data_IF_006301247271
#
_entry.id   IF_006301247271
#
_cell.length_a   1.000
_cell.length_b   1.000
_cell.length_c   1.000
_cell.angle_alpha   90.00
_cell.angle_beta   90.00
_cell.angle_gamma   90.00
#
_symmetry.space_group_name_H-M   'P 1'
#
loop_
_entity.id
_entity.type
_entity.pdbx_description
1 polymer ?
#
# COMPACT_ATOMS: atom_id res chain seq x y z
N UNK A 1 16.87 14.40 19.64
CA UNK A 1 15.32 13.82 19.69
C UNK A 1 15.50 12.63 18.94
N UNK A 2 15.81 11.11 18.82
CA UNK A 2 15.48 10.38 17.47
C UNK A 2 13.76 10.19 17.28
N UNK A 3 13.22 10.28 16.21
CA UNK A 3 11.83 9.74 15.84
C UNK A 3 11.36 8.31 16.84
N UNK A 4 10.01 8.77 16.80
CA UNK A 4 9.56 7.22 17.28
C UNK A 4 9.84 5.74 16.26
N UNK A 5 10.23 6.23 15.27
CA UNK A 5 10.50 5.59 13.82
C UNK A 5 11.50 4.86 14.33
N UNK A 6 12.82 5.92 14.71
CA UNK A 6 13.92 4.83 15.08
C UNK A 6 14.16 4.14 16.07
N UNK A 7 13.19 4.09 17.32
CA UNK A 7 12.98 3.41 17.90
C UNK A 7 12.14 2.04 18.16
N UNK A 8 11.25 1.86 17.26
CA UNK A 8 10.86 0.67 16.33
C UNK A 8 11.70 -0.29 15.90
N UNK A 9 12.94 0.59 14.76
CA UNK A 9 14.05 -0.27 14.28
C UNK A 9 15.04 -0.95 15.25
N UNK A 10 15.64 0.15 16.06
CA UNK A 10 16.41 -0.25 17.20
C UNK A 10 15.83 -1.80 18.07
N UNK A 11 14.95 -2.43 17.48
CA UNK A 11 14.31 -3.55 18.19
C UNK A 11 14.00 -4.86 17.52
N UNK A 12 14.84 -4.91 16.41
CA UNK A 12 14.96 -5.77 15.15
C UNK A 12 13.65 -5.58 14.68
N UNK A 13 13.42 -5.06 13.42
CA UNK A 13 12.35 -4.66 12.36
C UNK A 13 11.33 -5.77 12.67
N UNK A 14 9.68 -5.39 12.90
CA UNK A 14 9.02 -6.00 11.82
C UNK A 14 9.53 -6.87 10.64
N UNK A 15 9.05 -8.56 10.83
CA UNK A 15 9.57 -8.91 9.28
C UNK A 15 8.39 -8.39 8.78
N UNK A 16 9.15 -8.53 6.97
CA UNK A 16 8.58 -8.15 5.83
C UNK A 16 6.70 -8.86 5.78
N UNK A 17 7.26 -10.36 5.73
CA UNK A 17 6.15 -11.08 5.65
C UNK A 17 4.78 -10.43 6.53
N UNK A 18 5.30 -10.44 8.19
CA UNK A 18 4.00 -10.08 9.55
C UNK A 18 3.89 -8.28 8.28
N UNK A 19 4.33 -7.46 8.33
CA UNK A 19 4.15 -6.35 6.97
C UNK A 19 3.32 -6.38 6.35
N UNK A 20 3.20 -6.97 5.38
CA UNK A 20 2.46 -7.57 3.94
C UNK A 20 0.83 -8.32 4.89
N UNK A 21 0.59 -8.96 6.09
CA UNK A 21 -0.44 -9.47 6.73
C UNK A 21 -1.02 -8.35 8.04
N UNK A 22 -0.52 -7.36 7.95
CA UNK A 22 -1.12 -6.56 9.03
C UNK A 22 -2.35 -5.35 8.22
N UNK A 23 -2.64 -5.26 6.61
CA UNK A 23 -3.43 -4.45 6.31
C UNK A 23 -4.53 -5.21 6.52
N UNK A 24 -4.35 -6.77 6.15
CA UNK A 24 -5.51 -7.76 6.34
C UNK A 24 -6.13 -7.61 7.48
N UNK A 25 -5.23 -8.04 9.13
CA UNK A 25 -5.58 -8.14 10.26
C UNK A 25 -6.43 -6.59 10.46
N UNK A 26 -5.91 -5.22 10.09
CA UNK A 26 -6.59 -4.10 10.24
C UNK A 26 -7.96 -3.72 9.62
N UNK A 27 -8.21 -4.51 8.20
CA UNK A 27 -9.32 -5.03 7.74
C UNK A 27 -10.43 -5.19 8.74
N UNK A 28 -10.04 -6.81 9.18
CA UNK A 28 -10.84 -7.44 9.51
C UNK A 28 -11.40 -6.99 11.03
N UNK A 29 -10.36 -6.14 11.66
CA UNK A 29 -10.61 -5.38 12.84
C UNK A 29 -11.54 -4.05 12.74
N UNK A 30 -11.48 -3.27 11.55
CA UNK A 30 -12.65 -2.46 11.42
C UNK A 30 -13.84 -2.76 11.24
N UNK A 31 -14.09 -3.57 10.14
CA UNK A 31 -15.13 -4.11 10.05
C UNK A 31 -15.79 -5.68 11.28
N UNK A 32 -15.01 -5.43 12.43
CA UNK A 32 -15.41 -6.08 13.56
C UNK A 32 -15.56 -4.99 14.79
N UNK A 33 -15.21 -3.64 14.44
CA UNK A 33 -15.49 -2.63 15.18
C UNK A 33 -16.80 -2.03 14.79
N UNK A 34 -16.63 -1.51 13.43
CA UNK A 34 -18.00 -1.58 12.89
C UNK A 34 -19.30 -2.22 13.16
N UNK A 35 -19.17 -3.51 13.82
CA UNK A 35 -20.59 -4.30 14.31
C UNK A 35 -20.54 -4.62 15.81
N UNK A 36 -19.55 -3.42 16.30
CA UNK A 36 -19.89 -3.13 17.58
C UNK A 36 -19.03 -4.51 18.26
N UNK A 37 -18.48 -5.19 17.98
CA UNK A 37 -17.20 -6.41 18.47
C UNK A 37 -16.45 -5.71 19.38
N UNK A 38 -15.88 -5.83 20.72
CA UNK A 38 -15.46 -5.15 21.94
C UNK A 38 -13.99 -6.23 22.02
N UNK A 39 -13.97 -7.09 22.23
CA UNK A 39 -12.87 -8.01 22.21
C UNK A 39 -13.22 -9.38 21.18
N UNK A 40 -12.01 -10.06 20.57
CA UNK A 40 -11.58 -10.23 19.90
C UNK A 40 -10.72 -11.43 20.10
N UNK A 41 -11.12 -13.20 19.89
CA UNK A 41 -10.10 -13.72 20.24
C UNK A 41 -8.74 -14.31 18.81
N UNK A 42 -7.33 -14.43 19.40
CA UNK A 42 -6.49 -14.85 18.01
C UNK A 42 -7.38 -15.89 17.26
N UNK A 43 -8.53 -17.03 17.62
CA UNK A 43 -8.93 -17.96 16.80
C UNK A 43 -9.91 -16.92 15.89
N UNK A 44 -10.27 -16.33 16.24
CA UNK A 44 -11.68 -15.64 15.66
C UNK A 44 -11.01 -14.54 14.27
N UNK A 45 -9.50 -13.94 14.26
CA UNK A 45 -9.25 -12.99 14.18
C UNK A 45 -8.37 -13.69 13.30
N UNK A 46 -8.09 -14.49 13.53
CA UNK A 46 -7.04 -15.75 12.44
C UNK A 46 -8.01 -16.60 11.49
N UNK A 47 -9.59 -16.80 11.67
CA UNK A 47 -10.46 -17.23 11.01
C UNK A 47 -10.88 -16.01 9.83
N UNK A 48 -11.31 -14.58 10.28
CA UNK A 48 -11.34 -13.83 8.81
C UNK A 48 -10.40 -13.62 8.43
N UNK A 49 -9.06 -13.63 8.62
CA UNK A 49 -7.72 -13.59 8.02
C UNK A 49 -7.36 -14.62 6.86
N UNK A 50 -7.80 -15.86 6.92
CA UNK A 50 -7.22 -16.75 6.84
C UNK A 50 -5.57 -17.42 6.75
N UNK A 51 -5.51 -17.14 8.14
CA UNK A 51 -3.86 -17.35 9.01
C UNK A 51 -4.61 -18.19 10.06
N UNK A 52 -3.58 -19.15 10.59
CA UNK A 52 -3.38 -19.81 11.95
C UNK A 52 -3.47 -19.01 13.02
N UNK A 53 -4.08 -19.33 14.27
CA UNK A 53 -3.73 -18.28 15.95
C UNK A 53 -2.69 -18.25 16.03
N UNK A 54 -1.88 -19.33 15.87
CA UNK A 54 -0.26 -19.28 16.88
C UNK A 54 0.38 -18.10 15.19
N UNK A 55 -0.39 -18.11 14.03
CA UNK A 55 0.59 -17.43 13.03
C UNK A 55 0.77 -15.68 13.72
N UNK A 56 -0.83 -15.34 13.99
CA UNK A 56 -1.58 -14.54 13.74
C UNK A 56 -0.96 -13.97 15.61
N UNK A 57 -0.51 -14.64 16.60
CA UNK A 57 0.08 -14.35 17.53
C UNK A 57 1.69 -13.85 17.55
N UNK A 58 2.37 -14.39 16.99
CA UNK A 58 3.48 -14.73 16.74
C UNK A 58 3.77 -13.11 15.74
N UNK A 59 2.67 -12.84 14.95
CA UNK A 59 2.31 -11.39 14.12
C UNK A 59 2.27 -10.34 15.00
N UNK A 60 1.38 -10.79 15.44
CA UNK A 60 1.11 -9.09 16.62
C UNK A 60 2.00 -9.02 17.95
N UNK A 61 2.88 -9.56 18.16
CA UNK A 61 4.41 -10.10 19.05
C UNK A 61 5.16 -9.00 18.51
N UNK A 62 5.21 -8.90 17.49
CA UNK A 62 6.46 -7.61 16.77
C UNK A 62 5.61 -6.18 17.03
N UNK A 63 4.48 -5.95 17.48
CA UNK A 63 4.06 -4.96 17.42
C UNK A 63 4.11 -4.80 19.18
N UNK A 64 3.88 -5.48 20.08
CA UNK A 64 4.32 -5.67 20.97
C UNK A 64 3.18 -6.66 22.05
N UNK A 65 2.85 -6.92 23.30
CA UNK A 65 1.71 -7.78 23.90
C UNK A 65 0.59 -6.88 24.12
N UNK A 66 0.11 -7.45 23.43
CA UNK A 66 -1.71 -6.62 23.35
C UNK A 66 -2.79 -7.86 24.13
N UNK A 67 -2.49 -8.89 23.81
CA UNK A 67 -3.69 -9.82 23.97
C UNK A 67 -3.39 -10.40 25.80
N UNK A 68 -4.81 -10.12 26.48
CA UNK A 68 -4.66 -11.55 27.33
C UNK A 68 -5.10 -12.50 27.31
N UNK A 69 -4.07 -13.09 28.34
CA UNK A 69 -4.67 -14.81 28.19
C UNK A 69 -5.70 -15.59 28.44
N UNK A 70 -6.77 -16.07 27.69
CA UNK A 70 -8.23 -16.47 27.60
C UNK A 70 -9.25 -14.95 27.74
N UNK A 71 -8.81 -13.96 27.29
CA UNK A 71 -9.96 -12.74 27.24
C UNK A 71 -9.46 -12.43 25.48
N UNK A 72 -8.04 -12.85 25.01
CA UNK A 72 -8.38 -11.81 23.53
C UNK A 72 -7.75 -10.77 23.71
N UNK A 73 -8.03 -9.83 22.38
CA UNK A 73 -7.47 -8.79 22.29
C UNK A 73 -9.17 -7.76 22.14
N UNK A 74 -8.55 -6.46 22.67
CA UNK A 74 -9.68 -5.25 22.70
C UNK A 74 -9.31 -4.38 21.16
N UNK A 75 -11.01 -4.75 20.46
CA UNK A 75 -10.52 -4.47 18.76
C UNK A 75 -9.80 -3.28 18.69
N UNK A 76 -10.66 -2.04 19.48
CA UNK A 76 -10.14 -0.82 18.82
C UNK A 76 -9.03 -0.18 19.55
N UNK A 77 -7.87 -1.13 20.25
CA UNK A 77 -6.94 -1.09 21.16
C UNK A 77 -6.18 -1.70 19.95
N UNK A 78 -6.23 -2.43 19.43
CA UNK A 78 -5.55 -3.32 18.58
C UNK A 78 -5.78 -2.90 16.85
N UNK A 79 -6.91 -2.40 16.84
CA UNK A 79 -7.00 -1.48 15.27
C UNK A 79 -6.12 -0.32 15.45
N UNK A 80 -5.85 0.56 16.56
CA UNK A 80 -4.86 1.56 16.39
C UNK A 80 -3.28 1.07 16.62
N UNK A 81 -3.34 -0.05 17.55
CA UNK A 81 -1.73 -0.38 17.33
C UNK A 81 -0.82 -0.68 15.85
N UNK A 82 -2.25 -1.47 15.34
CA UNK A 82 -2.03 -2.07 14.04
C UNK A 82 -1.78 -0.83 12.71
N UNK A 83 -2.93 0.21 12.92
CA UNK A 83 -2.96 1.54 11.72
C UNK A 83 -1.75 2.17 12.00
N UNK A 84 -1.28 2.50 13.30
CA UNK A 84 -0.05 3.42 13.85
C UNK A 84 1.03 2.28 13.11
N UNK A 85 1.66 1.07 13.25
CA UNK A 85 2.39 0.63 12.83
C UNK A 85 2.62 0.29 11.01
N UNK A 86 1.18 0.74 10.37
CA UNK A 86 1.58 0.69 9.37
C UNK A 86 1.33 2.15 8.83
N UNK A 87 1.80 3.11 9.62
CA UNK A 87 2.13 4.70 9.06
C UNK A 87 0.50 5.68 8.93
N UNK A 88 -1.12 4.67 9.00
CA UNK A 88 -1.83 5.53 9.06
C UNK A 88 -2.56 6.17 10.02
N UNK A 89 -1.85 6.81 10.90
CA UNK A 89 -2.30 7.82 12.03
C UNK A 89 -2.13 9.28 11.38
N UNK A 90 -1.59 9.10 9.71
CA UNK A 90 -0.64 10.07 9.62
C UNK A 90 -1.44 10.25 8.04
N UNK A 91 -1.34 11.57 7.30
CA UNK A 91 -1.29 11.97 5.53
C UNK A 91 0.01 11.24 4.63
N UNK A 92 -0.18 10.92 3.73
CA UNK A 92 1.15 10.51 2.96
C UNK A 92 0.34 11.31 1.75
N UNK A 93 1.25 12.17 1.20
CA UNK A 93 1.25 12.82 -0.14
C UNK A 93 1.74 11.98 -1.10
N UNK A 94 0.82 11.54 -2.50
CA UNK A 94 0.97 10.58 -3.21
C UNK A 94 1.29 11.44 -4.34
N UNK A 95 2.45 11.23 -5.07
CA UNK A 95 2.28 11.86 -7.12
C UNK A 95 1.99 9.97 -7.64
N UNK A 96 1.39 10.18 -8.74
CA UNK A 96 0.79 9.28 -10.09
C UNK A 96 1.60 9.98 -11.17
N UNK A 97 2.67 9.13 -11.57
CA UNK A 97 3.35 8.97 -12.96
C UNK A 97 2.96 8.12 -14.22
N UNK A 98 2.01 9.20 -15.35
CA UNK A 98 1.28 7.83 -16.36
C UNK A 98 -0.12 8.01 -15.99
N UNK A 99 -0.94 8.91 -16.70
CA UNK A 99 -2.11 9.44 -16.45
C UNK A 99 -3.51 8.61 -17.57
N UNK A 100 -2.59 7.55 -18.23
CA UNK A 100 -3.31 6.34 -19.11
C UNK A 100 -4.79 5.87 -18.08
N UNK A 101 -5.42 4.78 -19.05
CA UNK A 101 -6.40 4.27 -18.27
C UNK A 101 -6.50 4.07 -16.95
N UNK A 102 -5.17 3.45 -16.49
CA UNK A 102 -5.18 2.64 -15.19
C UNK A 102 -4.41 3.91 -14.43
N UNK A 103 -3.59 4.66 -14.59
CA UNK A 103 -2.66 5.97 -13.83
C UNK A 103 -4.21 6.68 -13.40
N UNK A 104 -5.00 7.04 -14.47
CA UNK A 104 -6.65 7.98 -14.14
C UNK A 104 -7.83 7.14 -13.09
N UNK A 105 -7.68 5.45 -13.39
CA UNK A 105 -8.14 4.83 -12.65
C UNK A 105 -7.81 4.79 -10.69
N UNK A 106 -6.51 4.34 -11.42
CA UNK A 106 -5.84 5.04 -9.40
C UNK A 106 -5.98 6.37 -8.94
N UNK A 107 -5.88 7.42 -9.51
CA UNK A 107 -6.01 8.63 -8.85
C UNK A 107 -7.53 9.02 -8.51
N UNK A 108 -8.11 8.28 -9.18
CA UNK A 108 -10.01 8.53 -8.72
C UNK A 108 -10.42 7.44 -7.30
N UNK A 109 -9.37 6.56 -7.46
CA UNK A 109 -9.57 5.42 -6.33
C UNK A 109 -9.72 5.68 -5.05
N UNK A 110 -11.32 5.64 -4.30
CA UNK A 110 -11.33 5.94 -3.08
C UNK A 110 -10.64 5.32 -1.55
N UNK A 111 -10.37 4.19 -2.42
CA UNK A 111 -9.63 3.70 -1.09
C UNK A 111 -8.36 3.91 -1.14
N UNK A 112 -7.88 5.10 -1.70
CA UNK A 112 -6.49 5.62 -0.83
C UNK A 112 -6.65 6.49 -0.01
N UNK A 113 -7.68 7.71 -0.10
CA UNK A 113 -8.34 8.28 0.59
C UNK A 113 -8.75 7.83 2.23
N UNK A 114 -9.49 7.13 1.81
CA UNK A 114 -9.92 6.20 2.77
C UNK A 114 -8.62 5.41 3.86
N UNK A 115 -7.47 5.23 3.79
CA UNK A 115 -6.56 5.02 4.24
C UNK A 115 -5.31 6.30 4.32
N UNK A 116 -5.41 7.35 4.34
CA UNK A 116 -4.39 8.25 4.43
C UNK A 116 -3.66 8.53 3.25
N UNK A 117 -3.77 8.01 2.01
CA UNK A 117 -3.04 8.37 0.70
C UNK A 117 -3.44 9.55 0.11
N UNK A 118 -3.13 11.20 0.10
CA UNK A 118 -3.69 12.23 -0.39
C UNK A 118 -2.88 12.15 -1.81
N UNK A 119 -3.46 11.80 -2.78
CA UNK A 119 -2.80 11.96 -4.16
C UNK A 119 -3.22 13.64 -4.55
N UNK A 120 -1.70 14.04 -4.59
CA UNK A 120 -1.33 15.99 -5.03
C UNK A 120 -1.00 15.91 -5.98
N UNK A 121 -0.28 15.00 -6.53
CA UNK A 121 0.26 15.40 -8.50
C UNK A 121 -0.27 14.41 -9.32
N UNK A 122 -0.45 14.80 -10.45
CA UNK A 122 -0.40 14.04 -11.60
C UNK A 122 0.27 14.63 -12.49
N UNK A 123 0.90 13.33 -13.30
CA UNK A 123 2.36 13.63 -14.27
C UNK A 123 2.06 12.59 -15.65
N UNK A 124 2.62 13.39 -16.94
CA UNK A 124 2.41 12.51 -18.01
C UNK A 124 3.41 13.11 -18.95
N UNK A 125 3.89 11.95 -19.36
CA UNK A 125 4.75 12.92 -20.62
C UNK A 125 3.88 13.25 -22.24
N UNK A 126 2.84 12.20 -22.01
CA UNK A 126 1.84 12.56 -23.42
C UNK A 126 1.29 14.08 -23.50
N UNK A 127 1.43 15.23 -24.33
CA UNK A 127 0.93 16.02 -24.53
C UNK A 127 -0.72 16.31 -24.87
N UNK A 128 -1.12 15.26 -24.95
CA UNK A 128 -2.31 15.08 -25.03
C UNK A 128 -3.41 14.87 -23.34
N UNK A 129 -2.60 14.42 -22.57
CA UNK A 129 -2.76 14.38 -21.39
C UNK A 129 -2.77 15.28 -20.57
N UNK A 130 -1.17 16.09 -20.51
CA UNK A 130 -0.90 17.22 -20.30
C UNK A 130 -1.97 18.28 -20.25
N UNK A 131 -3.19 18.79 -19.06
CA UNK A 131 -3.94 19.92 -19.16
C UNK A 131 -5.02 19.01 -18.97
N UNK A 132 -5.74 17.79 -18.61
CA UNK A 132 -6.53 17.29 -18.58
C UNK A 132 -7.03 17.35 -16.89
N UNK A 133 -8.01 17.62 -16.86
CA UNK A 133 -8.27 17.51 -15.71
C UNK A 133 -9.13 16.03 -14.74
N UNK A 134 -8.93 16.08 -13.71
CA UNK A 134 -9.05 14.17 -13.06
C UNK A 134 -9.65 14.74 -11.83
N UNK A 135 -10.52 14.45 -11.18
CA UNK A 135 -11.49 14.25 -9.78
C UNK A 135 -10.80 13.15 -9.16
N UNK A 136 -10.29 13.58 -7.96
CA UNK A 136 -9.45 12.98 -6.99
C UNK A 136 -10.21 13.31 -5.52
N UNK A 137 -10.58 12.24 -5.31
CA UNK A 137 -11.50 12.52 -3.95
C UNK A 137 -12.39 13.91 -3.59
N UNK A 138 -12.96 14.42 -4.53
CA UNK A 138 -13.73 15.42 -5.04
C UNK A 138 -13.10 17.02 -5.17
N UNK A 139 -11.91 16.90 -5.06
CA UNK A 139 -10.78 17.68 -5.68
C UNK A 139 -10.42 17.44 -7.16
N UNK A 140 -10.05 18.66 -8.00
CA UNK A 140 -9.85 18.64 -8.86
C UNK A 140 -8.92 18.70 -9.93
N UNK A 141 -7.95 17.58 -9.91
CA UNK A 141 -6.31 17.82 -10.45
C UNK A 141 -6.14 18.45 -12.04
N UNK A 142 -5.13 18.80 -12.15
CA UNK A 142 -4.90 18.99 -13.37
C UNK A 142 -3.53 18.05 -13.90
N UNK A 143 -3.63 16.93 -14.72
CA UNK A 143 -2.56 16.54 -14.98
C UNK A 143 -1.33 17.80 -16.11
N UNK A 144 -0.21 17.41 -15.06
CA UNK A 144 1.18 18.28 -15.28
C UNK A 144 2.23 17.50 -15.86
N UNK A 145 2.95 18.45 -16.91
CA UNK A 145 4.20 17.86 -17.52
C UNK A 145 5.17 17.25 -16.24
N UNK A 146 5.95 16.54 -16.81
CA UNK A 146 7.05 15.80 -15.79
C UNK A 146 7.96 17.04 -15.11
N UNK A 147 8.09 18.01 -15.68
CA UNK A 147 9.29 19.34 -15.97
C UNK A 147 8.77 19.71 -14.15
N UNK A 148 7.40 19.71 -14.08
CA UNK A 148 6.70 20.35 -12.70
C UNK A 148 6.84 19.47 -11.80
N UNK A 149 7.42 18.28 -11.82
CA UNK A 149 7.41 16.95 -10.77
C UNK A 149 8.17 17.88 -9.61
N UNK A 150 9.56 18.27 -9.74
CA UNK A 150 10.31 18.73 -8.87
C UNK A 150 9.46 20.09 -8.05
N UNK A 151 8.81 20.78 -8.74
CA UNK A 151 7.88 21.96 -7.68
C UNK A 151 7.08 21.78 -6.84
N UNK A 152 6.28 20.34 -7.46
CA UNK A 152 4.75 19.98 -6.58
C UNK A 152 5.58 18.51 -5.28
N UNK A 153 6.87 18.29 -5.62
CA UNK A 153 7.62 17.46 -4.72
C UNK A 153 7.99 18.06 -3.43
N UNK A 154 8.63 19.19 -3.87
CA UNK A 154 9.14 20.47 -2.59
C UNK A 154 7.51 20.92 -1.97
N UNK A 155 6.60 21.48 -2.65
CA UNK A 155 5.35 22.34 -1.61
C UNK A 155 4.66 20.71 -1.19
N UNK A 156 4.89 19.99 -1.77
CA UNK A 156 3.79 18.96 -0.98
C UNK A 156 4.57 17.64 0.29
N UNK A 157 5.85 17.85 0.23
CA UNK A 157 6.84 16.89 0.53
C UNK A 157 6.32 15.15 0.28
N UNK A 158 5.75 15.02 -0.74
CA UNK A 158 5.46 13.77 -1.08
C UNK A 158 6.90 12.97 -1.23
N UNK A 159 6.82 11.41 -0.49
CA UNK A 159 7.67 10.46 -0.28
C UNK A 159 7.34 9.05 -1.11
N UNK A 160 6.25 9.22 -1.98
CA UNK A 160 5.31 8.03 -2.13
C UNK A 160 5.20 8.30 -4.10
N UNK A 161 5.88 7.61 -4.49
CA UNK A 161 5.05 7.70 -6.46
C UNK A 161 4.75 6.84 -6.56
N UNK A 162 3.87 6.54 -7.79
CA UNK A 162 2.92 5.57 -8.63
C UNK A 162 3.26 6.10 -9.73
N UNK A 163 3.98 4.85 -9.90
CA UNK A 163 4.28 4.53 -11.62
C UNK A 163 3.29 3.78 -12.39
N UNK A 164 2.47 4.09 -13.67
CA UNK A 164 1.52 3.59 -14.05
C UNK A 164 1.67 3.99 -15.68
N UNK A 165 3.29 3.76 -15.79
CA UNK A 165 3.92 4.41 -17.36
C UNK A 165 3.76 2.91 -17.74
N UNK A 166 4.12 2.56 -19.20
CA UNK A 166 4.90 2.05 -19.95
C UNK A 166 5.77 0.91 -19.60
N UNK A 167 6.40 -0.31 -19.60
CA UNK A 167 7.68 -0.59 -19.56
C UNK A 167 9.00 -0.19 -20.17
N UNK A 168 9.13 0.70 -20.91
CA UNK A 168 9.91 0.94 -21.58
C UNK A 168 10.41 2.81 -20.99
N UNK A 169 9.11 3.28 -20.56
CA UNK A 169 9.39 4.46 -19.38
C UNK A 169 9.53 4.79 -18.02
N UNK A 170 9.27 3.49 -17.31
CA UNK A 170 9.20 2.65 -15.87
C UNK A 170 10.37 3.09 -15.33
N UNK A 171 11.27 2.90 -15.60
CA UNK A 171 12.94 3.10 -15.10
C UNK A 171 13.24 4.69 -15.01
N UNK A 172 12.96 5.50 -16.60
CA UNK A 172 13.41 6.75 -16.19
C UNK A 172 12.69 7.50 -15.54
N UNK A 173 10.98 7.35 -15.68
CA UNK A 173 10.23 7.34 -14.13
C UNK A 173 10.58 7.54 -13.15
N UNK A 174 11.14 6.52 -12.61
CA UNK A 174 11.54 5.87 -11.84
C UNK A 174 12.94 6.98 -10.42
N UNK A 175 13.94 6.72 -11.41
CA UNK A 175 14.93 7.46 -11.46
C UNK A 175 14.40 9.52 -11.32
N UNK A 176 14.05 9.63 -12.20
CA UNK A 176 13.44 11.45 -11.96
C UNK A 176 12.56 11.20 -10.23
N UNK A 177 11.19 9.98 -10.18
CA UNK A 177 11.00 10.30 -9.07
C UNK A 177 12.08 9.92 -7.75
N UNK A 178 12.78 9.43 -7.55
CA UNK A 178 14.28 8.80 -6.74
C UNK A 178 15.05 10.06 -6.54
N UNK A 179 15.06 10.89 -7.80
CA UNK A 179 16.38 12.33 -7.95
C UNK A 179 15.64 13.38 -7.58
N UNK A 180 14.39 13.01 -7.21
CA UNK A 180 13.22 14.31 -6.59
C UNK A 180 12.92 13.91 -4.84
N UNK A 181 13.56 12.73 -4.43
CA UNK A 181 13.16 12.15 -3.02
C UNK A 181 12.41 11.19 -2.96
N UNK A 182 12.06 10.92 -3.71
CA UNK A 182 10.86 9.79 -3.42
C UNK A 182 11.48 8.84 -2.88
N UNK A 183 10.96 8.19 -1.92
CA UNK A 183 11.87 6.94 -1.19
C UNK A 183 10.99 5.83 -0.83
N UNK A 184 9.56 5.46 -1.52
CA UNK A 184 8.96 4.40 -1.99
C UNK A 184 8.01 4.51 -3.12
N UNK A 185 8.08 3.81 -3.91
CA UNK A 185 7.16 3.31 -4.98
C UNK A 185 6.43 2.24 -5.52
N UNK A 186 5.04 2.61 -6.05
CA UNK A 186 4.09 1.24 -6.26
C UNK A 186 4.31 1.59 -7.63
N UNK A 187 5.14 0.42 -8.03
CA UNK A 187 5.18 0.16 -9.67
C UNK A 187 3.93 -1.03 -10.32
N UNK A 188 2.81 -0.17 -10.84
CA UNK A 188 2.29 -1.37 -11.93
C UNK A 188 3.18 -1.56 -13.05
N UNK A 189 4.18 -1.09 -13.37
CA UNK A 189 4.87 -1.47 -15.01
C UNK A 189 5.05 -3.48 -15.00
N UNK A 190 4.79 -3.24 -15.84
CA UNK A 190 5.33 -5.26 -15.31
C UNK A 190 6.80 -5.44 -15.62
N UNK A 191 7.70 -4.42 -15.32
CA UNK A 191 9.20 -4.51 -15.04
C UNK A 191 9.59 -4.47 -13.77
N UNK A 192 10.70 -5.09 -13.05
CA UNK A 192 11.70 -4.94 -12.32
C UNK A 192 13.00 -3.62 -11.97
N UNK A 193 12.48 -2.17 -11.31
CA UNK A 193 12.52 -1.30 -11.19
C UNK A 193 14.24 -1.83 -10.62
N UNK A 194 15.48 -0.55 -10.93
CA UNK A 194 16.55 -1.02 -10.41
C UNK A 194 17.04 0.60 -9.25
N UNK A 195 16.86 0.68 -8.31
CA UNK A 195 16.97 1.50 -7.20
C UNK A 195 17.80 1.88 -6.56
N UNK A 196 18.35 2.89 -5.99
CA UNK A 196 19.31 2.85 -4.74
C UNK A 196 18.99 2.46 -3.19
N UNK A 197 19.91 2.28 -2.82
CA UNK A 197 19.39 1.55 -1.43
C UNK A 197 18.83 2.68 -0.33
N UNK A 198 17.81 1.93 0.23
CA UNK A 198 16.59 3.23 1.30
C UNK A 198 15.46 3.91 0.19
N UNK A 199 15.51 3.18 -0.89
CA UNK A 199 14.39 3.53 -1.68
C UNK A 199 13.47 1.98 -1.68
N UNK A 200 12.20 1.97 -1.47
CA UNK A 200 11.17 0.53 -1.25
C UNK A 200 10.29 0.52 -2.60
N UNK A 201 9.85 -0.51 -3.71
CA UNK A 201 9.60 -0.68 -4.24
C UNK A 201 8.54 -1.75 -4.11
N UNK A 202 7.56 -1.62 -4.15
CA UNK A 202 6.32 -2.94 -4.50
C UNK A 202 5.94 -2.62 -5.57
N UNK A 203 5.97 -4.06 -6.16
CA UNK A 203 5.37 -4.26 -7.79
C UNK A 203 4.11 -4.49 -7.49
N UNK A 204 3.42 -4.14 -8.24
CA UNK A 204 1.85 -5.26 -8.50
C UNK A 204 1.20 -5.58 -10.29
N UNK A 205 1.67 -6.83 -10.11
CA UNK A 205 1.38 -7.40 -10.98
C UNK A 205 0.68 -8.19 -11.74
N UNK A 206 -1.23 -7.00 -11.75
CA UNK A 206 -2.32 -8.03 -12.67
C UNK A 206 -2.29 -9.15 -13.24
N UNK A 207 -1.71 -9.12 -14.34
CA UNK A 207 -1.47 -10.54 -15.10
C UNK A 207 -0.64 -11.91 -14.48
N UNK A 208 0.21 -11.27 -13.80
CA UNK A 208 0.72 -12.59 -12.64
C UNK A 208 -0.44 -13.17 -11.69
N UNK A 209 -1.12 -12.45 -11.15
CA UNK A 209 -2.58 -13.13 -10.48
C UNK A 209 -3.51 -13.76 -11.25
N UNK A 210 -3.93 -13.33 -12.66
CA UNK A 210 -4.29 -13.56 -13.14
C UNK A 210 -3.83 -15.50 -13.68
N UNK A 211 -2.57 -15.18 -14.10
CA UNK A 211 -1.64 -16.88 -14.20
C UNK A 211 -1.57 -17.66 -13.10
N UNK A 212 -1.71 -16.78 -12.42
CA UNK A 212 -1.97 -18.29 -10.86
C UNK A 212 -3.65 -18.65 -11.06
N UNK A 213 -4.34 -17.87 -11.47
CA UNK A 213 -5.84 -18.37 -11.38
C UNK A 213 -5.92 -19.52 -12.23
N UNK A 214 -5.07 -19.56 -13.60
CA UNK A 214 -5.16 -19.84 -14.56
C UNK A 214 -4.28 -21.72 -14.82
N UNK A 215 -3.80 -21.40 -13.39
CA UNK A 215 -2.93 -22.58 -12.91
C UNK A 215 -3.80 -23.46 -12.58
N UNK A 216 -4.59 -23.11 -11.42
CA UNK A 216 -5.55 -23.59 -10.38
C UNK A 216 -6.78 -24.01 -11.25
N UNK A 217 -7.36 -23.55 -12.47
CA UNK A 217 -8.49 -23.59 -13.12
C UNK A 217 -8.31 -24.73 -13.74
N UNK A 218 -6.72 -24.91 -15.01
CA UNK A 218 -6.19 -26.05 -15.59
C UNK A 218 -6.04 -27.00 -14.37
N UNK A 219 -5.86 -27.50 -13.35
CA UNK A 219 -5.55 -28.36 -12.08
C UNK A 219 -7.32 -28.96 -11.70
N UNK A 220 -8.10 -28.26 -11.59
CA UNK A 220 -9.44 -28.40 -11.18
C UNK A 220 -10.14 -29.69 -12.73
N UNK A 221 -9.96 -28.56 -13.78
CA UNK A 221 -10.14 -29.76 -14.89
C UNK A 221 -9.37 -30.85 -14.82
N UNK A 222 -8.51 -30.86 -14.56
CA UNK A 222 -7.75 -32.17 -14.72
C UNK A 222 -8.04 -33.08 -13.84
N UNK A 223 -8.39 -32.91 -12.02
CA UNK A 223 -9.08 -33.63 -11.08
C UNK A 223 -10.38 -34.52 -11.72
N UNK A 224 -11.09 -33.11 -12.89
CA UNK A 224 -12.43 -33.69 -12.91
C UNK A 224 -12.32 -34.83 -14.13
N UNK A 225 -11.28 -35.06 -14.58
CA UNK A 225 -11.30 -36.37 -15.56
C UNK A 225 -10.94 -37.57 -15.22
N UNK A 226 -10.26 -37.48 -13.88
CA UNK A 226 -9.76 -38.77 -13.20
C UNK A 226 -11.05 -39.73 -12.11
#
# INVERSE_FOLDING_TARGET
MRTPQAQLNARGGIPDATVQRLPMYHRALVAMAARGVLLVSSEELAETTAVSSAKLRKDLSFLGSYGTRGVGYDVEFLLYQIARALGLTQEWPVVIVGVGNLGHALAGYPGFASRGFTVVGLFDADPKRIGESVVVAGTELTVQPLSELHTTMHETRASIGVIATPENAAQEVCDLLVHHGVTSILNFAPVILEVPSGVDVRRVDLATELQILAFHEQRKAQLALT
#
